data_IF_011971791876
#
_entry.id   IF_011971791876
#
_cell.length_a   1.000
_cell.length_b   1.000
_cell.length_c   1.000
_cell.angle_alpha   90.00
_cell.angle_beta   90.00
_cell.angle_gamma   90.00
#
_symmetry.space_group_name_H-M   'P 1'
#
loop_
_entity.id
_entity.type
_entity.pdbx_description
1 polymer ?
#
# COMPACT_ATOMS: atom_id res chain seq x y z
N UNK A 1 -10.24 3.01 -11.58
CA UNK A 1 -9.20 4.28 -10.47
C UNK A 1 -7.71 3.08 -10.74
N UNK A 2 -6.53 3.75 -11.29
CA UNK A 2 -5.09 2.49 -11.30
C UNK A 2 -4.50 2.41 -9.70
N UNK A 3 -5.71 1.99 -9.54
CA UNK A 3 -5.07 2.50 -6.99
C UNK A 3 -6.17 0.59 -6.45
N UNK A 4 -5.64 0.44 -5.19
CA UNK A 4 -5.80 -0.73 -4.74
C UNK A 4 -5.79 -0.23 -3.19
N UNK A 5 -6.82 -0.86 -2.49
CA UNK A 5 -6.85 -0.90 -1.13
C UNK A 5 -6.87 0.74 -0.74
N UNK A 6 -5.97 1.19 0.58
CA UNK A 6 -6.03 1.85 1.29
C UNK A 6 -5.28 3.86 -0.07
N UNK A 7 -4.70 3.20 -1.06
CA UNK A 7 -4.41 4.85 -1.78
C UNK A 7 -5.75 5.12 -2.34
N UNK A 8 -7.36 4.52 -2.81
CA UNK A 8 -8.80 4.74 -2.85
C UNK A 8 -9.12 4.89 -1.91
N UNK A 9 -8.54 4.40 -0.49
CA UNK A 9 -9.63 4.96 0.62
C UNK A 9 -8.84 6.58 1.28
N UNK A 10 -7.66 6.73 0.92
CA UNK A 10 -7.08 8.13 1.07
C UNK A 10 -7.47 9.17 0.40
N UNK A 11 -7.53 8.67 -1.35
CA UNK A 11 -7.94 9.35 -2.57
C UNK A 11 -9.88 10.11 -1.73
N UNK A 12 -10.62 9.01 -1.25
CA UNK A 12 -11.80 9.16 -0.67
C UNK A 12 -11.93 10.12 0.61
N UNK A 13 -11.37 10.15 1.44
CA UNK A 13 -10.91 10.31 2.68
C UNK A 13 -10.83 11.90 2.20
N UNK A 14 -9.54 12.30 1.17
CA UNK A 14 -9.44 13.93 0.97
C UNK A 14 -10.64 14.48 0.16
N UNK A 15 -10.98 13.83 -0.70
CA UNK A 15 -12.32 14.63 -1.44
C UNK A 15 -13.91 14.54 -0.08
N UNK A 16 -13.58 13.84 0.74
CA UNK A 16 -14.87 13.98 1.97
C UNK A 16 -14.28 14.68 2.63
N UNK A 17 -13.03 15.10 3.57
CA UNK A 17 -12.64 16.38 3.78
C UNK A 17 -12.91 17.67 3.18
N UNK A 18 -12.45 17.47 1.24
CA UNK A 18 -12.88 18.95 0.77
C UNK A 18 -14.55 19.02 0.84
N UNK A 19 -14.99 18.53 0.74
CA UNK A 19 -16.94 18.50 0.88
C UNK A 19 -16.62 18.64 2.19
N UNK A 20 -16.56 18.32 3.21
CA UNK A 20 -17.06 19.06 4.62
C UNK A 20 -16.53 20.46 5.25
N UNK A 21 -15.10 20.79 3.93
CA UNK A 21 -14.93 22.53 4.21
C UNK A 21 -15.79 23.13 3.52
N UNK A 22 -17.07 22.79 2.57
CA UNK A 22 -17.95 23.47 1.81
C UNK A 22 -17.32 23.59 0.34
N UNK A 23 -16.18 22.93 0.14
CA UNK A 23 -16.11 22.81 -1.75
C UNK A 23 -16.60 22.30 -2.41
N UNK A 24 -16.91 23.13 -3.81
CA UNK A 24 -17.38 22.00 -5.06
C UNK A 24 -17.20 20.38 -5.06
N UNK A 25 -17.96 20.16 -5.87
CA UNK A 25 -18.27 18.40 -6.25
C UNK A 25 -17.01 18.87 -7.32
N UNK A 26 -16.42 19.83 -7.82
CA UNK A 26 -15.30 19.57 -9.01
C UNK A 26 -14.23 19.47 -8.39
N UNK A 27 -13.75 20.55 -7.36
CA UNK A 27 -12.68 20.67 -6.28
C UNK A 27 -12.52 19.42 -5.58
N UNK A 28 -13.50 18.54 -4.96
CA UNK A 28 -13.72 17.37 -4.30
C UNK A 28 -13.20 16.26 -5.98
N UNK A 29 -13.63 16.22 -6.58
CA UNK A 29 -12.71 15.47 -7.57
C UNK A 29 -11.56 15.65 -7.99
N UNK A 30 -11.38 17.01 -8.45
CA UNK A 30 -9.63 17.62 -8.38
C UNK A 30 -8.57 17.60 -7.38
N UNK A 31 -9.05 17.11 -6.63
CA UNK A 31 -8.15 16.61 -5.34
C UNK A 31 -8.14 14.92 -4.42
N UNK A 32 -9.63 14.35 -4.85
CA UNK A 32 -9.10 12.91 -5.21
C UNK A 32 -8.11 12.24 -6.14
N UNK A 33 -7.80 13.54 -7.52
CA UNK A 33 -7.37 12.52 -8.96
C UNK A 33 -5.94 13.27 -8.43
N UNK A 34 -5.85 14.09 -7.69
CA UNK A 34 -4.27 14.39 -7.23
C UNK A 34 -3.87 13.53 -6.13
N UNK A 35 -4.79 13.46 -4.91
CA UNK A 35 -4.25 12.03 -4.06
C UNK A 35 -3.68 10.80 -4.89
N UNK A 36 -4.53 10.94 -5.61
CA UNK A 36 -4.75 9.36 -6.80
C UNK A 36 -3.24 9.36 -7.54
N UNK A 37 -3.02 10.41 -8.46
CA UNK A 37 -1.64 10.49 -9.12
C UNK A 37 -0.26 10.68 -7.73
N UNK A 38 -0.43 10.89 -6.45
CA UNK A 38 0.78 11.21 -5.61
C UNK A 38 0.86 9.89 -5.02
N UNK A 39 0.27 8.91 -5.35
CA UNK A 39 -0.25 7.76 -4.15
C UNK A 39 0.45 6.36 -4.45
N UNK A 40 1.43 5.78 -3.39
CA UNK A 40 2.07 4.77 -3.74
C UNK A 40 1.61 3.63 -2.88
N UNK A 41 1.88 2.60 -3.27
CA UNK A 41 1.44 1.40 -2.62
C UNK A 41 2.96 0.46 -2.63
N UNK A 42 3.05 -0.48 -1.35
CA UNK A 42 4.40 -1.82 -1.12
C UNK A 42 3.27 -2.83 -0.65
N UNK A 43 3.69 -3.80 -1.37
CA UNK A 43 3.05 -4.97 -0.26
C UNK A 43 3.97 -6.42 -0.14
N UNK A 44 4.34 -6.84 0.68
CA UNK A 44 4.89 -7.40 0.70
C UNK A 44 4.35 -8.73 1.12
N UNK A 45 4.38 -10.17 0.50
CA UNK A 45 3.60 -11.49 0.85
C UNK A 45 4.84 -12.21 0.93
N UNK A 46 4.31 -13.68 1.49
CA UNK A 46 4.29 -14.39 2.01
C UNK A 46 4.87 -15.72 0.14
N UNK A 47 3.52 -15.67 -0.59
CA UNK A 47 3.97 -16.10 -1.56
C UNK A 47 2.76 -15.57 -2.42
N UNK A 48 3.40 -15.83 -4.20
CA UNK A 48 2.14 -15.63 -5.22
C UNK A 48 1.51 -16.09 -5.47
N UNK A 49 1.03 -17.15 -4.91
CA UNK A 49 0.37 -18.14 -5.16
C UNK A 49 -1.12 -18.00 -5.16
N UNK A 50 -1.44 -17.22 -4.10
CA UNK A 50 -3.11 -16.58 -4.37
C UNK A 50 -3.11 -15.38 -5.35
N UNK A 51 -2.22 -14.93 -5.60
CA UNK A 51 -2.66 -14.16 -7.32
C UNK A 51 -2.87 -14.62 -8.16
N UNK A 52 -1.32 -15.66 -8.64
CA UNK A 52 -1.47 -16.29 -9.19
C UNK A 52 -3.06 -17.08 -9.77
N UNK A 53 -3.69 -18.02 -8.70
CA UNK A 53 -4.94 -18.41 -8.64
C UNK A 53 -5.90 -17.58 -8.80
N UNK A 54 -5.67 -16.46 -8.03
CA UNK A 54 -6.76 -15.43 -8.60
C UNK A 54 -6.44 -14.76 -9.47
N UNK A 55 -5.78 -15.18 -10.54
CA UNK A 55 -5.66 -14.47 -11.89
C UNK A 55 -5.02 -12.99 -11.89
N UNK A 56 -5.34 -12.29 -10.71
CA UNK A 56 -4.62 -10.85 -9.91
C UNK A 56 -3.21 -10.45 -10.08
N UNK A 57 -2.01 -11.57 -10.78
CA UNK A 57 -0.68 -11.92 -10.44
C UNK A 57 -0.43 -10.57 -11.60
N UNK A 58 -0.84 -9.94 -12.50
CA UNK A 58 -0.69 -9.26 -13.72
C UNK A 58 0.95 -9.23 -14.08
N UNK A 59 1.70 -8.38 -14.08
CA UNK A 59 3.27 -8.32 -14.19
C UNK A 59 4.24 -9.26 -13.40
N UNK A 60 3.75 -9.16 -11.96
CA UNK A 60 4.44 -10.23 -11.00
C UNK A 60 4.44 -11.76 -11.66
N UNK A 61 3.74 -12.37 -12.66
CA UNK A 61 3.53 -13.70 -13.17
C UNK A 61 5.12 -14.45 -13.32
N UNK A 62 6.34 -13.35 -13.75
CA UNK A 62 7.63 -13.38 -14.54
C UNK A 62 8.41 -13.97 -13.32
N UNK A 63 7.71 -14.07 -11.79
CA UNK A 63 8.45 -14.48 -10.50
C UNK A 63 8.18 -15.94 -10.21
N UNK A 64 7.13 -16.10 -10.43
CA UNK A 64 6.15 -17.63 -10.01
C UNK A 64 7.80 -18.75 -10.59
N UNK A 65 8.52 -18.77 -11.34
CA UNK A 65 9.57 -19.62 -11.57
C UNK A 65 11.05 -19.89 -10.32
N UNK A 66 11.11 -18.34 -9.55
CA UNK A 66 12.04 -18.01 -8.87
C UNK A 66 12.07 -18.03 -7.00
N UNK A 67 10.99 -18.22 -7.05
CA UNK A 67 10.75 -17.67 -5.53
C UNK A 67 10.65 -18.53 -4.54
N UNK A 68 11.54 -19.97 -5.01
CA UNK A 68 11.73 -21.09 -3.84
C UNK A 68 12.86 -19.91 -2.67
N UNK A 69 12.01 -19.57 -1.57
CA UNK A 69 12.91 -19.31 -0.16
C UNK A 69 12.77 -17.89 -0.49
N UNK A 70 12.17 -16.91 -1.26
CA UNK A 70 12.37 -15.14 -1.25
C UNK A 70 10.99 -15.13 -1.28
N UNK A 71 10.82 -13.95 -0.56
CA UNK A 71 8.96 -13.29 0.29
C UNK A 71 9.56 -11.92 -0.97
N UNK A 72 8.39 -11.62 -1.99
CA UNK A 72 8.51 -10.44 -2.80
C UNK A 72 7.72 -9.65 -2.35
N UNK A 73 8.53 -8.62 -2.73
CA UNK A 73 7.78 -7.33 -2.71
C UNK A 73 7.18 -6.68 -3.91
N UNK A 74 5.98 -6.10 -4.15
CA UNK A 74 5.37 -6.16 -5.33
C UNK A 74 4.36 -4.31 -4.73
N UNK A 75 4.67 -3.68 -6.09
CA UNK A 75 4.01 -2.47 -6.29
C UNK A 75 2.39 -2.53 -7.10
N UNK A 76 2.00 -0.84 -7.07
CA UNK A 76 1.06 -0.34 -8.55
C UNK A 76 1.68 0.41 -8.97
N UNK A 77 1.64 -0.12 -10.33
CA UNK A 77 2.08 0.91 -11.29
C UNK A 77 1.38 0.68 -12.78
N UNK A 78 0.17 1.71 -13.48
CA UNK A 78 -0.25 1.42 -14.26
C UNK A 78 -1.73 0.93 -13.66
N UNK A 79 -1.81 0.95 -12.66
CA UNK A 79 -2.90 -0.65 -12.69
C UNK A 79 -3.11 -1.75 -12.43
N UNK A 80 -1.30 -2.20 -12.53
CA UNK A 80 -1.35 -3.57 -12.74
C UNK A 80 -0.40 -3.86 -11.57
N UNK A 81 -0.28 -4.98 -10.48
CA UNK A 81 0.60 -5.53 -9.81
C UNK A 81 1.62 -5.72 -10.84
N UNK A 82 2.92 -5.06 -10.68
CA UNK A 82 4.53 -5.42 -10.63
C UNK A 82 5.53 -5.72 -9.80
N UNK A 83 7.05 -5.88 -9.91
CA UNK A 83 7.82 -6.03 -8.76
C UNK A 83 8.27 -4.99 -8.55
N UNK A 84 8.47 -4.94 -7.37
CA UNK A 84 9.56 -3.92 -6.22
C UNK A 84 11.03 -4.05 -6.00
N UNK A 85 10.56 -5.43 -5.25
CA UNK A 85 12.16 -5.79 -4.69
C UNK A 85 11.73 -7.26 -4.05
N UNK A 86 12.62 -8.10 -3.75
CA UNK A 86 12.46 -9.69 -3.45
C UNK A 86 13.37 -9.48 -2.04
N UNK A 87 12.71 -9.85 -1.01
CA UNK A 87 14.18 -10.29 0.66
C UNK A 87 13.74 -12.07 0.77
N UNK A 88 14.75 -12.33 1.93
CA UNK A 88 15.01 -13.73 1.92
C UNK A 88 14.27 -14.05 3.48
N UNK A 89 13.91 -13.05 4.26
CA UNK A 89 12.93 -13.28 5.19
C UNK A 89 12.12 -12.35 5.55
N UNK A 90 11.36 -12.28 6.26
CA UNK A 90 9.66 -11.23 6.98
C UNK A 90 10.45 -10.15 7.20
N UNK A 91 11.43 -10.66 8.59
CA UNK A 91 12.12 -9.06 8.94
C UNK A 91 13.18 -8.10 7.80
N UNK A 92 13.86 -8.99 6.71
CA UNK A 92 14.10 -7.89 5.55
C UNK A 92 13.32 -7.01 4.57
N UNK A 93 11.91 -8.01 4.36
CA UNK A 93 10.66 -6.98 4.02
C UNK A 93 10.50 -6.28 4.79
N UNK A 94 9.61 -6.44 5.77
CA UNK A 94 9.32 -5.48 6.44
C UNK A 94 10.39 -3.81 6.44
N UNK A 95 11.88 -4.09 6.60
CA UNK A 95 12.55 -2.98 6.34
C UNK A 95 13.08 -2.45 4.84
N UNK A 96 12.31 -3.61 4.10
CA UNK A 96 12.64 -2.90 2.50
C UNK A 96 11.19 -1.95 2.09
N UNK A 97 10.48 -2.96 2.89
CA UNK A 97 9.01 -1.60 2.80
C UNK A 97 9.32 -0.50 3.71
N UNK A 98 9.95 -0.13 4.77
CA UNK A 98 10.25 1.27 5.85
C UNK A 98 10.82 1.74 4.67
N UNK A 99 11.89 1.51 4.09
CA UNK A 99 12.92 2.38 3.33
C UNK A 99 12.02 2.61 2.18
N UNK A 100 11.16 1.89 1.55
CA UNK A 100 10.31 1.92 -0.15
C UNK A 100 9.83 3.91 0.40
N UNK A 101 9.16 3.63 1.63
CA UNK A 101 8.23 5.12 1.86
C UNK A 101 9.37 5.54 2.53
N UNK A 102 10.19 5.63 3.02
CA UNK A 102 11.12 6.75 3.84
C UNK A 102 11.98 7.20 2.17
N UNK A 103 12.05 6.73 1.33
CA UNK A 103 12.88 6.97 -0.11
C UNK A 103 11.43 8.02 -1.54
N UNK A 104 10.67 7.69 -1.03
CA UNK A 104 9.96 8.79 -1.62
C UNK A 104 9.44 10.46 -0.86
N UNK A 105 10.21 10.95 -0.05
CA UNK A 105 10.81 11.97 0.63
C UNK A 105 9.28 12.64 1.57
N UNK A 106 8.70 13.62 1.50
CA UNK A 106 7.53 14.28 2.06
C UNK A 106 6.66 13.52 1.89
N UNK A 107 6.14 13.34 2.69
CA UNK A 107 4.85 12.65 2.96
C UNK A 107 3.55 13.11 3.62
N UNK A 108 2.12 13.22 3.28
CA UNK A 108 1.09 14.05 3.34
C UNK A 108 0.35 12.85 4.38
N UNK A 109 0.16 11.51 4.29
CA UNK A 109 -0.41 10.69 4.79
C UNK A 109 0.23 9.20 4.38
N UNK A 110 0.23 8.29 5.29
CA UNK A 110 0.57 6.83 5.84
C UNK A 110 -1.20 6.07 5.86
N UNK A 111 -0.97 4.82 5.21
CA UNK A 111 -1.90 3.73 5.35
C UNK A 111 -1.22 2.32 5.60
N UNK A 112 -0.96 2.07 6.95
CA UNK A 112 -0.85 0.44 6.82
C UNK A 112 -1.51 -0.65 6.99
N UNK A 113 -1.76 -1.59 5.80
CA UNK A 113 -2.78 -2.57 5.83
C UNK A 113 -1.88 -4.15 6.12
N UNK A 114 -2.66 -4.71 6.39
CA UNK A 114 -2.62 -5.86 7.15
C UNK A 114 -3.57 -7.23 6.53
N UNK A 115 -3.61 -8.24 6.40
CA UNK A 115 -4.69 -9.65 5.80
C UNK A 115 -5.15 -10.17 7.11
N UNK A 116 -3.86 -10.61 7.92
CA UNK A 116 -4.56 -11.99 9.15
C UNK A 116 -4.14 -11.35 10.40
N UNK A 117 -3.00 -11.53 10.57
CA UNK A 117 -2.08 -11.12 11.88
C UNK A 117 -1.49 -9.60 11.40
N UNK A 118 -1.82 -9.27 12.47
CA UNK A 118 -1.69 -6.98 13.00
C UNK A 118 -0.40 -6.46 13.46
N UNK A 119 -0.03 -7.97 14.01
CA UNK A 119 1.66 -7.65 14.75
C UNK A 119 2.69 -6.90 13.95
N UNK A 120 3.08 -7.42 12.71
CA UNK A 120 3.77 -6.17 12.12
C UNK A 120 3.59 -4.74 10.92
N UNK A 121 2.05 -5.14 10.96
CA UNK A 121 1.53 -3.84 10.65
C UNK A 121 1.77 -3.01 12.10
N UNK A 122 1.53 -3.28 13.15
CA UNK A 122 1.94 -2.21 14.22
C UNK A 122 3.16 -2.05 14.46
N UNK A 123 4.03 -2.83 14.39
CA UNK A 123 5.41 -2.50 14.62
C UNK A 123 5.76 -1.49 13.03
N UNK A 124 5.57 -1.58 11.95
CA UNK A 124 5.42 -0.74 10.77
C UNK A 124 4.86 0.50 11.15
N UNK A 125 4.11 0.93 11.69
CA UNK A 125 3.26 1.90 11.69
C UNK A 125 4.44 2.99 12.74
N UNK A 126 4.82 2.34 13.95
CA UNK A 126 5.66 2.36 14.97
C UNK A 126 6.99 3.22 14.20
N UNK A 127 7.27 2.52 12.96
CA UNK A 127 8.68 2.91 12.15
C UNK A 127 8.26 4.12 11.41
N UNK A 128 7.15 3.96 11.01
CA UNK A 128 7.03 4.79 10.15
C UNK A 128 5.95 5.97 10.42
N UNK A 129 5.63 6.41 11.69
CA UNK A 129 4.90 7.51 12.18
C UNK A 129 5.60 8.72 11.81
N UNK A 130 6.60 9.01 12.37
CA UNK A 130 7.59 10.08 12.46
C UNK A 130 8.22 10.79 11.11
N UNK A 131 7.48 9.71 9.76
CA UNK A 131 7.87 10.70 8.86
C UNK A 131 6.43 11.26 8.32
N UNK A 132 5.36 10.99 9.10
CA UNK A 132 4.27 12.07 8.63
C UNK A 132 4.33 13.38 9.51
N UNK A 133 3.97 14.55 8.78
CA UNK A 133 3.81 16.12 9.30
C UNK A 133 3.28 15.92 10.99
N UNK A 134 3.30 16.61 12.21
CA UNK A 134 2.94 16.63 13.42
C UNK A 134 1.75 16.82 13.38
N UNK A 135 1.18 15.97 14.18
CA UNK A 135 -0.46 15.57 14.48
C UNK A 135 -0.97 14.79 13.58
N UNK A 136 -0.39 14.15 12.51
CA UNK A 136 -0.91 13.01 11.84
C UNK A 136 -0.23 11.59 12.43
N UNK A 137 -1.49 10.46 11.93
CA UNK A 137 -0.62 9.74 12.17
C UNK A 137 -0.97 8.24 11.65
N UNK A 138 -0.35 7.79 11.01
CA UNK A 138 -0.76 6.64 10.13
C UNK A 138 -1.68 5.79 10.37
N UNK A 139 -2.66 5.64 9.40
CA UNK A 139 -3.80 4.70 9.43
C UNK A 139 -3.28 3.45 9.68
N UNK A 140 -4.17 2.65 10.59
CA UNK A 140 -3.87 0.85 10.41
C UNK A 140 -5.11 -0.03 10.27
N UNK A 141 -5.29 -0.58 8.91
CA UNK A 141 -6.20 -1.90 8.75
C UNK A 141 -5.82 -2.88 8.46
N UNK A 142 -7.08 -3.73 8.48
CA UNK A 142 -7.64 -4.93 7.70
C UNK A 142 -7.51 -5.07 6.51
N UNK A 143 -7.65 -5.50 5.16
CA UNK A 143 -7.98 -5.89 4.30
C UNK A 143 -9.68 -6.71 4.36
N UNK A 144 -10.61 -6.09 3.52
CA UNK A 144 -11.80 -7.02 3.35
C UNK A 144 -11.17 -8.62 2.66
N UNK A 145 -12.35 -9.08 2.51
CA UNK A 145 -12.49 -10.17 1.95
C UNK A 145 -11.92 -10.32 0.77
N UNK A 146 -12.62 -9.56 0.07
CA UNK A 146 -11.94 -9.57 -1.57
C UNK A 146 -10.08 -9.32 -1.95
N UNK A 147 -9.75 -8.32 -1.17
CA UNK A 147 -8.52 -8.02 -1.21
C UNK A 147 -7.69 -9.62 -0.98
N UNK A 148 -7.69 -9.97 0.59
CA UNK A 148 -7.76 -11.15 1.26
C UNK A 148 -7.57 -12.44 0.39
N UNK A 149 -8.75 -12.62 0.21
CA UNK A 149 -8.58 -14.20 -1.28
C UNK A 149 -7.51 -14.08 -2.08
N UNK A 150 -6.94 -12.90 -2.26
CA UNK A 150 -6.06 -13.11 -3.91
C UNK A 150 -4.66 -12.33 -3.38
N UNK A 151 -4.74 -11.53 -1.80
CA UNK A 151 -3.41 -10.97 -1.56
C UNK A 151 -2.67 -12.94 -0.42
N UNK A 152 -4.01 -13.38 -0.30
CA UNK A 152 -3.06 -14.64 0.54
C UNK A 152 -2.68 -14.07 2.59
N UNK A 153 -2.35 -14.72 2.98
CA UNK A 153 -2.63 -14.79 4.66
C UNK A 153 -0.88 -13.80 4.55
N UNK A 154 -0.75 -13.45 6.24
CA UNK A 154 0.54 -12.88 6.38
C UNK A 154 0.51 -11.28 5.68
N UNK A 155 -0.29 -10.77 4.27
CA UNK A 155 0.25 -9.74 3.88
C UNK A 155 0.32 -8.83 4.56
N UNK A 156 1.61 -7.59 4.68
CA UNK A 156 1.64 -6.27 5.05
C UNK A 156 1.89 -5.63 3.86
N UNK A 157 1.17 -4.52 3.90
CA UNK A 157 1.30 -3.41 3.17
C UNK A 157 1.30 -2.05 3.28
N UNK A 158 1.86 -0.82 2.89
CA UNK A 158 1.81 -0.04 2.78
C UNK A 158 1.58 1.37 1.91
N UNK A 159 0.63 1.95 2.13
CA UNK A 159 -0.17 3.29 1.10
C UNK A 159 0.90 4.56 1.95
N UNK A 160 1.61 5.40 0.74
CA UNK A 160 1.84 6.40 1.30
C UNK A 160 1.27 7.70 -0.21
N UNK A 161 0.71 8.83 0.57
CA UNK A 161 0.69 10.07 -0.59
C UNK A 161 1.98 11.14 0.03
N UNK A 162 2.37 11.22 -1.34
CA UNK A 162 3.63 12.05 -1.15
C UNK A 162 3.29 13.38 -1.31
N UNK A 163 3.84 14.41 -0.80
CA UNK A 163 3.62 15.65 -0.72
C UNK A 163 3.15 16.76 -2.42
N UNK A 164 2.73 17.24 -1.97
CA UNK A 164 2.22 18.28 -3.80
C UNK A 164 3.12 19.25 -3.97
#
# INVERSE_FOLDING_TARGET
>A
TQQVSMTVGLSALGAAKAAQEGQSAEECVAIAESIAQRSNFFALFDTLEYLEKGGRIGKARSLIGGLLKIRPILRVEDGEIGQFAKARSRNMGMLKLEQAVRDLGELDDIAVVYSTDGTDAENLVTTVQGLLPEGKEPYITRVGPVIGTHAGPNLVAIAAITSA
#
